data_IF_949035649729
#
_entry.id   IF_949035649729
#
_cell.length_a   1.000
_cell.length_b   1.000
_cell.length_c   1.000
_cell.angle_alpha   90.00
_cell.angle_beta   90.00
_cell.angle_gamma   90.00
#
_symmetry.space_group_name_H-M   'P 1'
#
loop_
_entity.id
_entity.type
_entity.pdbx_description
1 polymer ?
#
# COMPACT_ATOMS: atom_id res chain seq x y z
N UNK A 1 -8.95 -9.61 8.93
CA UNK A 1 -7.93 -8.83 9.10
C UNK A 1 -7.17 -8.35 8.01
N UNK A 2 -7.15 -8.93 6.54
CA UNK A 2 -6.26 -8.00 5.87
C UNK A 2 -6.55 -8.82 4.06
N UNK A 3 -6.45 -8.28 3.44
CA UNK A 3 -6.72 -8.87 1.53
C UNK A 3 -8.26 -7.70 1.40
N UNK A 4 -8.76 -7.13 2.28
CA UNK A 4 -9.66 -5.91 1.02
C UNK A 4 -9.72 -4.72 1.89
N UNK A 5 -10.25 -4.09 1.29
CA UNK A 5 -10.24 -2.42 2.12
C UNK A 5 -11.78 -2.31 2.87
N UNK A 6 -11.90 -2.57 4.29
CA UNK A 6 -13.53 -2.45 4.64
C UNK A 6 -12.83 -1.87 6.03
N UNK A 7 -13.92 -1.32 6.57
CA UNK A 7 -13.96 -0.81 7.82
C UNK A 7 -13.91 -1.53 9.20
N UNK A 8 -12.73 -1.32 10.20
CA UNK A 8 -12.80 -2.67 11.35
C UNK A 8 -11.34 -3.59 10.63
N UNK A 9 -10.76 -3.69 9.78
CA UNK A 9 -9.68 -4.22 9.04
C UNK A 9 -8.45 -3.47 9.50
N UNK A 10 -7.43 -4.28 9.28
CA UNK A 10 -5.56 -3.97 9.65
C UNK A 10 -5.47 -2.81 8.30
N UNK A 11 -4.85 -1.63 8.66
CA UNK A 11 -4.71 -0.48 7.50
C UNK A 11 -3.29 -0.88 7.05
N UNK A 12 -3.04 -2.49 5.82
CA UNK A 12 -1.97 -2.46 5.84
C UNK A 12 -2.68 -2.19 4.04
N UNK A 13 -1.95 -1.23 3.47
CA UNK A 13 -2.27 -0.40 2.33
C UNK A 13 -0.67 -0.26 1.30
N UNK A 14 -0.85 -0.27 0.38
CA UNK A 14 0.39 -0.02 -0.85
C UNK A 14 -0.18 1.22 -1.76
N UNK A 15 -0.17 2.20 -1.74
CA UNK A 15 -0.30 3.01 -3.23
C UNK A 15 0.50 2.90 -4.19
N UNK A 16 -0.23 3.00 -5.33
CA UNK A 16 1.13 2.85 -6.48
C UNK A 16 0.91 3.46 -7.37
N UNK A 17 1.65 3.95 -8.58
CA UNK A 17 1.78 5.27 -9.14
C UNK A 17 0.82 4.98 -10.25
N UNK A 18 0.19 4.10 -10.48
CA UNK A 18 -0.69 3.18 -11.66
C UNK A 18 -1.50 2.05 -11.40
N UNK A 19 -1.70 1.45 -12.07
CA UNK A 19 -2.14 -0.08 -12.43
C UNK A 19 -0.93 -1.29 -11.68
N UNK A 20 -0.96 -1.91 -10.94
CA UNK A 20 -0.18 -2.89 -9.93
C UNK A 20 0.59 -3.81 -11.01
N UNK A 21 -0.30 -4.30 -11.78
CA UNK A 21 0.50 -5.14 -13.10
C UNK A 21 1.02 -4.55 -13.95
N UNK A 22 0.88 -3.19 -14.10
CA UNK A 22 2.04 -2.51 -15.18
C UNK A 22 3.41 -1.92 -14.65
N UNK A 23 4.21 -3.21 -15.60
CA UNK A 23 5.64 -2.40 -15.29
C UNK A 23 6.29 -1.35 -14.81
N UNK A 24 5.74 -0.29 -15.42
CA UNK A 24 6.06 0.72 -15.20
C UNK A 24 5.44 1.73 -14.03
N UNK A 25 4.10 0.94 -13.25
CA UNK A 25 4.21 1.23 -12.18
C UNK A 25 5.19 1.15 -10.92
N UNK A 26 5.23 2.19 -9.93
CA UNK A 26 6.15 1.89 -8.65
C UNK A 26 5.50 1.95 -7.88
N UNK A 27 5.69 1.58 -6.36
CA UNK A 27 5.18 1.56 -5.31
C UNK A 27 5.77 3.12 -4.76
N UNK A 28 5.04 3.75 -4.44
CA UNK A 28 4.96 5.16 -3.46
C UNK A 28 5.59 5.58 -2.29
N UNK A 29 4.04 4.89 -1.53
CA UNK A 29 3.87 4.79 -0.60
C UNK A 29 3.54 3.16 0.52
N UNK A 30 4.13 2.79 1.34
CA UNK A 30 3.58 1.53 1.99
C UNK A 30 2.93 2.17 3.56
N UNK A 31 1.74 1.92 3.89
CA UNK A 31 1.33 1.73 4.97
C UNK A 31 1.28 0.56 5.89
N UNK A 32 1.56 0.17 6.77
CA UNK A 32 1.56 -1.19 7.86
C UNK A 32 0.98 -0.23 9.06
N UNK A 33 0.10 -1.22 8.84
CA UNK A 33 -1.08 -0.93 10.49
C UNK A 33 -1.23 0.28 11.13
N UNK A 34 -1.84 1.27 9.73
CA UNK A 34 -1.96 3.28 9.76
C UNK A 34 -0.73 3.93 9.65
N UNK A 35 0.33 2.97 9.63
CA UNK A 35 1.72 3.71 10.12
C UNK A 35 2.84 4.14 8.41
N UNK A 36 3.22 4.75 8.23
CA UNK A 36 3.39 5.23 6.74
C UNK A 36 4.78 4.85 7.19
N UNK A 37 5.73 3.60 5.98
CA UNK A 37 6.65 3.05 6.44
C UNK A 37 7.62 4.03 5.91
N UNK A 38 9.04 4.53 5.56
CA UNK A 38 9.79 4.68 5.30
C UNK A 38 10.10 4.32 4.03
N UNK A 39 10.33 4.58 2.71
CA UNK A 39 10.61 4.23 1.49
C UNK A 39 12.44 4.59 1.03
N UNK A 40 13.72 3.46 1.03
CA UNK A 40 14.37 3.19 0.82
C UNK A 40 14.95 4.23 -0.76
N UNK A 41 14.94 5.03 -0.77
CA UNK A 41 16.11 5.21 -2.52
C UNK A 41 16.49 4.15 -2.30
#
# INVERSE_FOLDING_TARGET
RVGSLEPGKDADIVIWSGDPFDFYSKVEQVIIEGKNIPMKK
#
